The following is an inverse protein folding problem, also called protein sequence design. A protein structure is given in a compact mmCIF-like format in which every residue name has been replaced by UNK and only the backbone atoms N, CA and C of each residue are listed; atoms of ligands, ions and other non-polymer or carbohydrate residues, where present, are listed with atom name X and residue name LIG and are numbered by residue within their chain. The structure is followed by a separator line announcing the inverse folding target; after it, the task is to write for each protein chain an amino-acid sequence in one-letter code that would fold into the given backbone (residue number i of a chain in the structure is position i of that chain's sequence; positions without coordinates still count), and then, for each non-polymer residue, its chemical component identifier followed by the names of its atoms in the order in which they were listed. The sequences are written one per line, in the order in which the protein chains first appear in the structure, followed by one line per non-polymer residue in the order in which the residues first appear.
data_IF_765851686148
#
_entry.id   IF_765851686148
#
_cell.length_a   1.000
_cell.length_b   1.000
_cell.length_c   1.000
_cell.angle_alpha   90.00
_cell.angle_beta   90.00
_cell.angle_gamma   90.00
#
_symmetry.space_group_name_H-M   'P 1'
#
loop_
_entity.id
_entity.type
_entity.pdbx_description
1 polymer ?
#
# COMPACT_ATOMS: atom_id res chain seq x y z
N UNK A 1 -0.42 0.76 -1.55
CA UNK A 1 0.68 1.23 -1.67
C UNK A 1 1.53 0.79 -0.39
N UNK A 2 2.72 0.63 -0.12
CA UNK A 2 3.99 0.35 0.78
C UNK A 2 5.16 1.28 0.55
N UNK A 3 5.29 2.18 1.28
CA UNK A 3 6.41 2.97 1.48
C UNK A 3 7.37 2.06 2.55
N UNK A 4 8.90 1.35 2.02
CA UNK A 4 9.29 1.13 2.51
C UNK A 4 11.01 2.03 2.77
N UNK A 5 11.94 2.15 4.05
CA UNK A 5 12.73 2.51 4.86
C UNK A 5 13.49 2.62 5.77
N UNK A 6 14.55 2.75 6.03
CA UNK A 6 15.43 3.39 7.35
C UNK A 6 14.09 4.08 8.68
N UNK A 7 14.83 3.77 9.55
CA UNK A 7 13.86 4.62 10.37
C UNK A 7 14.41 6.00 10.24
N UNK A 8 13.93 7.17 10.53
CA UNK A 8 14.22 8.55 10.11
C UNK A 8 13.82 8.91 8.74
N UNK A 9 13.57 8.28 8.04
CA UNK A 9 13.74 8.42 6.55
C UNK A 9 12.70 9.26 5.89
N UNK A 10 12.09 9.80 6.58
CA UNK A 10 10.93 10.52 5.86
C UNK A 10 9.89 10.25 6.03
N UNK A 11 9.30 9.20 5.95
CA UNK A 11 8.14 8.31 5.38
C UNK A 11 6.79 8.87 5.70
N UNK A 12 6.78 8.78 7.75
CA UNK A 12 5.56 9.71 8.07
C UNK A 12 5.51 11.04 7.88
N UNK A 13 6.60 12.01 7.22
CA UNK A 13 6.30 13.26 6.46
C UNK A 13 5.52 13.07 5.21
N UNK A 14 5.94 12.24 4.43
CA UNK A 14 5.34 11.82 3.47
C UNK A 14 3.69 11.69 3.38
N UNK A 15 3.51 10.51 3.85
CA UNK A 15 2.22 9.92 4.45
C UNK A 15 1.11 11.32 5.11
N UNK A 16 2.10 12.40 6.22
CA UNK A 16 1.31 13.41 7.03
C UNK A 16 0.92 13.97 5.82
N UNK A 17 1.31 14.57 4.08
CA UNK A 17 1.13 15.47 3.76
C UNK A 17 -0.36 15.15 3.08
N UNK A 18 -0.89 13.47 3.13
CA UNK A 18 -1.86 13.43 3.10
C UNK A 18 -3.19 13.77 3.98
N UNK A 19 -3.07 13.75 4.96
CA UNK A 19 -3.24 13.48 6.29
C UNK A 19 -4.70 14.79 6.74
N UNK A 20 -4.61 15.67 5.42
CA UNK A 20 -5.18 16.86 5.98
C UNK A 20 -6.36 16.68 4.51
N UNK A 21 -6.97 16.10 3.65
CA UNK A 21 -7.67 15.89 2.93
C UNK A 21 -9.24 15.00 3.84
N UNK A 22 -10.49 15.41 3.03
CA UNK A 22 -11.46 14.71 2.84
C UNK A 22 -11.55 13.48 2.48
N UNK A 23 -10.41 13.22 1.04
CA UNK A 23 -10.36 12.25 0.67
C UNK A 23 -9.49 10.75 1.49
N UNK A 24 -9.07 11.28 1.99
CA UNK A 24 -7.79 10.54 3.21
C UNK A 24 -8.20 10.14 4.84
N UNK A 25 -8.15 9.19 5.38
CA UNK A 25 -8.14 8.90 6.09
C UNK A 25 -6.81 8.43 7.39
N UNK A 26 -6.79 8.79 8.02
CA UNK A 26 -5.03 8.26 8.73
C UNK A 26 -5.67 7.45 9.99
N UNK A 27 -4.88 6.11 9.88
CA UNK A 27 -5.39 5.68 10.99
C UNK A 27 -3.93 5.10 11.98
N UNK A 28 -4.06 5.00 13.13
CA UNK A 28 -3.13 4.71 14.13
C UNK A 28 -2.97 3.21 14.74
N UNK A 29 -4.31 2.75 14.72
CA UNK A 29 -3.71 1.61 15.34
C UNK A 29 -5.19 0.52 14.71
N UNK A 30 -5.05 -0.87 14.21
CA UNK A 30 -6.00 -1.44 13.97
C UNK A 30 -5.97 -2.44 15.24
N UNK A 31 -7.59 -2.77 15.10
CA UNK A 31 -7.95 -3.68 16.22
C UNK A 31 -8.80 -4.42 15.14
N UNK A 32 -8.92 -6.11 15.29
CA UNK A 32 -10.19 -6.57 14.85
C UNK A 32 -11.12 -6.37 14.56
N UNK A 33 -11.65 -5.45 14.63
CA UNK A 33 -13.08 -4.80 14.97
C UNK A 33 -13.11 -3.14 13.89
N UNK A 34 -11.82 -2.77 13.44
CA UNK A 34 -11.64 -1.54 13.43
C UNK A 34 -12.38 -1.68 11.47
N UNK A 35 -11.97 -2.70 10.77
CA UNK A 35 -12.23 -2.41 9.62
C UNK A 35 -14.07 -2.90 9.67
N UNK A 36 -14.42 -3.60 10.21
CA UNK A 36 -16.08 -3.81 10.50
C UNK A 36 -16.27 -4.55 11.97
N UNK A 37 -17.38 -3.94 11.88
CA UNK A 37 -17.64 -3.80 13.73
C UNK A 37 -18.73 -4.66 13.73
N UNK A 38 -18.75 -6.10 14.88
CA UNK A 38 -20.27 -6.64 15.45
C UNK A 38 -20.61 -6.49 16.31
N UNK A 39 -20.87 -5.29 17.15
CA UNK A 39 -21.27 -4.68 18.25
C UNK A 39 -22.25 -4.15 17.71
N UNK A 40 -23.43 -5.17 18.79
CA UNK A 40 -24.76 -5.24 18.36
C UNK A 40 -25.55 -3.75 19.10
N UNK A 41 -24.86 -2.95 19.41
CA UNK A 41 -25.53 -0.93 19.83
C UNK A 41 -25.31 -0.41 18.62
N UNK A 42 -24.05 -0.98 17.49
CA UNK A 42 -24.01 -0.13 16.69
C UNK A 42 -24.97 -0.39 15.80
N UNK A 43 -24.99 0.62 14.05
CA UNK A 43 -25.60 0.63 13.39
C UNK A 43 -24.77 -0.80 12.56
N UNK A 44 -25.34 -1.63 11.42
CA UNK A 44 -24.73 -2.37 10.54
C UNK A 44 -24.23 -2.17 9.84
N UNK A 45 -23.92 -0.94 9.64
CA UNK A 45 -23.40 -0.38 8.84
C UNK A 45 -21.92 0.22 9.56
N UNK A 46 -21.48 -0.10 10.50
CA UNK A 46 -20.51 0.35 11.20
C UNK A 46 -19.43 -0.46 11.09
N UNK A 47 -18.16 0.62 11.12
CA UNK A 47 -16.87 -0.05 10.63
C UNK A 47 -16.01 1.13 9.77
N UNK A 48 -14.67 1.22 9.89
CA UNK A 48 -14.29 2.14 8.85
C UNK A 48 -14.31 1.82 7.24
N UNK A 49 -14.85 0.73 7.13
CA UNK A 49 -14.83 0.55 5.30
C UNK A 49 -16.31 0.95 5.05
N UNK A 50 -17.35 1.55 6.01
CA UNK A 50 -18.17 2.32 5.32
C UNK A 50 -18.46 3.36 5.17
N UNK A 51 -17.24 4.10 5.34
CA UNK A 51 -16.31 5.43 5.27
C UNK A 51 -16.17 5.88 3.88
N UNK A 52 -15.34 4.56 3.99
CA UNK A 52 -13.63 4.87 2.96
C UNK A 52 -14.11 4.46 1.44
N UNK A 53 -15.30 4.42 0.84
CA UNK A 53 -15.59 4.41 -0.45
C UNK A 53 -14.99 5.42 -0.94
N UNK A 54 -14.07 4.71 -1.68
CA UNK A 54 -13.60 5.81 -2.96
C UNK A 54 -12.42 6.81 -2.16
N UNK A 55 -12.14 6.62 -0.93
CA UNK A 55 -10.91 7.27 -0.37
C UNK A 55 -9.70 6.61 -0.05
N UNK A 56 -8.74 7.45 0.79
CA UNK A 56 -7.52 6.89 0.73
C UNK A 56 -6.53 6.46 2.15
N UNK A 57 -7.09 5.13 2.49
CA UNK A 57 -6.25 4.78 4.13
C UNK A 57 -5.18 5.32 4.05
N UNK A 58 -4.49 6.04 5.35
CA UNK A 58 -3.09 5.97 5.66
C UNK A 58 -2.62 5.53 7.12
N UNK A 59 -2.12 4.38 6.80
CA UNK A 59 -1.15 3.90 7.66
C UNK A 59 0.29 4.26 7.97
N UNK A 60 0.24 5.18 9.07
CA UNK A 60 1.88 5.67 9.13
C UNK A 60 2.87 4.78 9.42
N UNK A 61 2.48 3.53 10.16
CA UNK A 61 2.84 2.53 10.51
C UNK A 61 2.88 0.54 10.52
N UNK A 62 3.00 0.22 9.83
CA UNK A 62 2.65 -1.47 10.05
C UNK A 62 3.35 -2.01 10.76
N UNK A 63 4.09 -2.16 11.35
CA UNK A 63 5.23 -3.17 12.39
C UNK A 63 4.31 -3.32 13.46
N UNK A 64 3.30 -2.51 14.45
CA UNK A 64 2.32 -2.90 15.35
C UNK A 64 1.23 -4.21 14.61
N UNK A 65 0.72 -3.68 13.08
CA UNK A 65 0.00 -5.02 12.98
C UNK A 65 0.75 -6.23 12.81
N UNK A 66 2.01 -6.29 12.32
CA UNK A 66 2.70 -7.53 11.85
C UNK A 66 3.48 -8.67 12.92
N UNK A 67 3.36 -7.65 14.09
CA UNK A 67 4.32 -7.99 15.41
C UNK A 67 3.15 -8.32 16.60
N UNK A 68 1.63 -8.03 16.08
CA UNK A 68 0.66 -8.80 16.85
C UNK A 68 0.58 -10.56 16.72
N UNK A 69 0.29 -10.95 18.04
CA UNK A 69 -0.44 -12.38 17.85
C UNK A 69 -1.14 -12.87 16.47
N UNK A 70 -0.46 -14.09 16.15
CA UNK A 70 -1.10 -14.53 14.95
C UNK A 70 -2.44 -14.79 14.75
N UNK A 71 -3.47 -15.26 15.24
CA UNK A 71 -4.72 -14.97 15.40
C UNK A 71 -5.25 -13.70 15.13
N UNK A 72 -4.86 -12.80 16.04
CA UNK A 72 -5.48 -10.85 15.84
C UNK A 72 -4.65 -10.37 14.41
N UNK A 73 -3.71 -10.56 14.39
CA UNK A 73 -2.74 -10.44 13.36
C UNK A 73 -3.39 -11.01 11.70
N UNK A 74 -3.51 -12.65 11.81
CA UNK A 74 -4.58 -13.38 10.59
C UNK A 74 -5.91 -12.60 10.63
N UNK A 75 -6.48 -12.33 11.41
CA UNK A 75 -7.88 -11.44 11.09
C UNK A 75 -8.12 -10.50 10.44
N UNK A 76 -7.12 -9.44 10.80
CA UNK A 76 -6.66 -8.26 10.57
C UNK A 76 -6.50 -8.15 8.60
N UNK A 77 -5.27 -9.29 8.55
CA UNK A 77 -4.91 -9.39 7.39
C UNK A 77 -5.97 -10.27 6.06
N UNK A 78 -6.82 -11.21 7.19
CA UNK A 78 -7.53 -11.64 6.49
C UNK A 78 -8.73 -10.28 5.70
N UNK A 79 -9.27 -9.72 6.80
CA UNK A 79 -10.22 -8.34 6.09
C UNK A 79 -9.46 -7.64 5.36
N UNK A 80 -8.73 -7.40 5.12
CA UNK A 80 -8.01 -6.53 4.34
C UNK A 80 -7.82 -6.86 3.17
N UNK A 81 -7.20 -8.34 3.08
CA UNK A 81 -7.46 -8.65 1.73
C UNK A 81 -8.95 -9.11 0.96
N UNK A 82 -9.95 -9.49 1.90
CA UNK A 82 -11.08 -9.25 1.24
C UNK A 82 -11.55 -8.14 1.01
N UNK A 83 -11.08 -6.97 1.54
CA UNK A 83 -11.53 -5.68 1.34
C UNK A 83 -10.51 -4.90 0.36
N UNK A 84 -9.69 -5.42 -0.11
CA UNK A 84 -8.78 -5.28 -1.43
C UNK A 84 -9.39 -5.44 -2.46
N UNK A 85 -10.02 -6.89 -2.43
CA UNK A 85 -10.60 -7.75 -3.71
C UNK A 85 -12.50 -7.03 -3.44
N UNK A 86 -12.84 -6.02 -2.59
CA UNK A 86 -13.91 -5.48 -2.90
C UNK A 86 -15.20 -5.79 -2.43
N UNK A 87 -15.18 -7.16 -1.68
CA UNK A 87 -16.64 -7.41 -0.79
C UNK A 87 -15.48 -7.93 0.65
N UNK A 88 -16.44 -7.30 1.55
CA UNK A 88 -15.91 -8.03 3.12
C UNK A 88 -17.46 -8.62 3.56
N UNK A 89 -17.48 -10.14 4.02
CA UNK A 89 -18.80 -10.52 4.69
C UNK A 89 -18.41 -11.35 5.92
N UNK A 90 -18.94 -10.85 7.10
CA UNK A 90 -17.98 -11.00 8.20
C UNK A 90 -19.69 -11.64 9.33
N UNK A 91 -19.38 -13.04 9.59
CA UNK A 91 -20.52 -13.03 10.67
C UNK A 91 -20.21 -13.23 11.98
N UNK A 92 -20.59 -12.33 12.98
CA UNK A 92 -19.98 -12.43 14.55
C UNK A 92 -21.10 -13.61 14.91
N UNK A 93 -20.25 -14.08 16.22
CA UNK A 93 -20.71 -15.02 17.13
C UNK A 93 -22.13 -14.15 17.98
N UNK A 94 -22.27 -12.83 17.85
CA UNK A 94 -23.65 -12.25 18.17
C UNK A 94 -24.81 -12.82 17.51
N UNK A 95 -24.78 -13.59 16.11
CA UNK A 95 -25.98 -13.63 15.19
C UNK A 95 -25.69 -12.45 13.90
N UNK A 96 -24.83 -11.12 14.07
CA UNK A 96 -25.43 -10.35 13.36
C UNK A 96 -24.27 -10.53 12.05
N UNK A 97 -24.34 -10.34 10.79
CA UNK A 97 -23.97 -10.54 9.51
C UNK A 97 -23.53 -9.13 9.00
N UNK A 98 -22.42 -8.75 8.74
CA UNK A 98 -22.11 -7.29 7.82
C UNK A 98 -21.41 -7.55 6.81
N UNK A 99 -22.13 -6.92 5.86
CA UNK A 99 -21.04 -7.16 4.17
C UNK A 99 -21.15 -5.53 3.75
N UNK A 100 -20.00 -5.67 3.50
CA UNK A 100 -19.04 -4.04 2.46
C UNK A 100 -18.93 -4.40 1.56
N UNK A 101 -19.09 -3.64 0.50
CA UNK A 101 -18.66 -3.57 -1.14
C UNK A 101 -18.56 -1.99 -1.32
N UNK A 102 -17.27 -2.52 -2.01
CA UNK A 102 -16.68 -1.11 -1.99
C UNK A 102 -15.30 -0.75 -2.78
N UNK A 103 -14.44 0.01 -3.05
CA UNK A 103 -12.85 0.21 -3.47
C UNK A 103 -12.51 1.74 -2.19
N UNK A 104 -11.25 1.11 -1.99
CA UNK A 104 -10.39 2.44 -1.29
C UNK A 104 -9.05 2.53 -1.80
N UNK A 105 -8.50 3.08 -1.88
CA UNK A 105 -6.80 3.46 -2.15
C UNK A 105 -6.22 2.83 0.07
N UNK A 106 -4.86 2.31 -0.44
CA UNK A 106 -4.04 2.39 1.03
C UNK A 106 -3.08 2.17 0.81
N UNK A 107 -2.28 3.66 1.33
CA UNK A 107 -1.41 3.59 1.80
C UNK A 107 -0.26 3.73 3.00
N UNK A 108 0.47 2.15 3.10
CA UNK A 108 0.81 2.36 4.66
C UNK A 108 2.94 3.08 4.40
N UNK A 109 3.54 2.89 5.84
CA UNK A 109 4.63 2.95 5.83
C UNK A 109 4.78 1.39 6.44
N UNK A 110 6.33 1.30 6.52
CA UNK A 110 7.35 0.14 7.23
C UNK A 110 8.91 0.34 7.05
N UNK A 111 9.26 0.37 7.70
CA UNK A 111 10.88 -0.04 8.17
C UNK A 111 11.44 -1.34 7.64
N UNK A 112 12.76 -1.45 7.14
CA UNK A 112 13.04 -2.34 6.29
C UNK A 112 12.99 -4.11 6.73
N UNK A 113 12.70 -3.68 8.55
CA UNK A 113 12.40 -5.08 9.15
C UNK A 113 11.25 -5.88 8.92
N UNK A 114 10.56 -5.31 7.67
CA UNK A 114 9.46 -5.97 7.52
C UNK A 114 9.70 -7.12 6.48
N UNK A 115 10.74 -7.05 5.87
CA UNK A 115 11.51 -8.26 5.11
C UNK A 115 11.37 -9.72 6.36
N UNK A 116 11.34 -9.33 7.52
CA UNK A 116 11.33 -10.33 8.23
C UNK A 116 9.75 -11.10 8.29
N UNK A 117 9.36 -10.37 8.35
CA UNK A 117 7.63 -10.55 8.40
C UNK A 117 7.10 -11.09 7.18
N UNK A 118 8.35 -11.36 5.56
CA UNK A 118 8.10 -11.80 4.73
C UNK A 118 6.79 -13.06 4.73
N UNK A 119 7.10 -13.92 5.37
CA UNK A 119 5.91 -15.17 5.43
C UNK A 119 4.55 -14.80 5.43
N UNK A 120 4.61 -13.60 6.45
CA UNK A 120 3.22 -13.09 6.80
C UNK A 120 2.30 -12.06 5.35
N UNK A 121 3.39 -11.35 4.70
CA UNK A 121 3.13 -10.80 3.53
C UNK A 121 2.96 -11.77 2.42
N UNK A 122 3.09 -12.63 2.44
CA UNK A 122 2.83 -14.00 1.04
C UNK A 122 1.83 -14.32 1.53
N UNK A 123 1.03 -14.63 2.69
CA UNK A 123 -0.29 -14.76 3.09
C UNK A 123 -1.25 -14.29 2.59
N UNK A 124 -0.79 -12.69 2.46
CA UNK A 124 -1.86 -11.41 2.23
C UNK A 124 -1.53 -11.58 0.62
N UNK A 125 -0.88 -12.47 -0.21
CA UNK A 125 -0.96 -12.90 -1.77
C UNK A 125 -0.98 -11.18 -2.24
N UNK A 126 0.23 -10.76 -1.83
CA UNK A 126 0.73 -9.60 -2.20
C UNK A 126 0.63 -8.45 -2.62
N UNK A 127 -0.65 -7.97 -2.26
CA UNK A 127 -2.01 -7.03 -2.12
C UNK A 127 -0.93 -5.79 -2.43
N UNK A 128 0.02 -5.58 -1.92
CA UNK A 128 0.93 -4.25 -1.49
C UNK A 128 1.98 -4.36 -2.91
N UNK A 129 1.96 -2.95 -3.47
CA UNK A 129 3.45 -2.77 -4.29
C UNK A 129 3.91 -1.70 -3.63
N UNK A 130 5.51 -2.32 -3.13
CA UNK A 130 6.38 -1.38 -2.64
C UNK A 130 7.29 -0.21 -3.14
N UNK A 131 7.49 0.75 -2.36
CA UNK A 131 8.69 1.48 -2.85
C UNK A 131 9.70 1.40 -1.88
N UNK A 132 10.69 1.37 -2.26
CA UNK A 132 11.83 1.36 -0.87
C UNK A 132 12.14 3.17 -1.23
N UNK A 133 12.32 3.29 -0.52
CA UNK A 133 12.90 5.04 -0.40
C UNK A 133 14.47 4.87 0.01
N UNK A 134 15.09 6.04 -0.61
CA UNK A 134 16.16 5.79 -0.90
C UNK A 134 16.66 6.76 0.23
N UNK A 135 17.65 7.07 0.96
CA UNK A 135 17.61 7.92 1.93
C UNK A 135 19.45 8.39 1.77
N UNK A 136 19.63 9.44 1.60
CA UNK A 136 20.94 9.90 2.10
C UNK A 136 21.25 10.51 2.87
N UNK A 137 21.18 9.89 4.48
CA UNK A 137 21.59 9.88 5.67
C UNK A 137 22.37 11.52 6.48
N UNK A 138 23.47 11.87 4.97
CA UNK A 138 24.02 12.83 5.46
C UNK A 138 23.15 14.03 5.07
N UNK A 139 22.74 14.33 3.79
CA UNK A 139 22.01 15.85 3.64
C UNK A 139 20.54 15.24 4.38
N UNK A 140 19.84 14.42 5.00
CA UNK A 140 18.70 14.21 5.50
C UNK A 140 19.02 14.95 7.03
N UNK A 141 20.24 14.80 7.82
CA UNK A 141 20.81 15.01 8.96
C UNK A 141 20.77 16.34 9.34
N UNK A 142 21.74 17.02 7.62
CA UNK A 142 22.00 18.60 7.57
C UNK A 142 20.16 18.74 7.67
N UNK A 143 19.55 18.87 6.57
CA UNK A 143 18.53 19.21 6.72
C UNK A 143 17.46 19.18 7.83
N UNK A 144 17.54 18.44 8.69
CA UNK A 144 16.70 18.14 9.98
C UNK A 144 17.75 18.94 10.41
N UNK A 145 18.82 19.31 11.16
CA UNK A 145 19.59 20.54 11.78
C UNK A 145 19.26 21.73 11.25
N UNK A 146 19.25 22.33 10.11
CA UNK A 146 18.76 23.23 9.56
C UNK A 146 17.34 23.71 10.12
N UNK A 147 16.28 22.71 9.50
CA UNK A 147 14.85 22.96 10.25
C UNK A 147 14.30 22.72 11.79
N UNK A 148 15.26 22.85 12.73
CA UNK A 148 15.18 22.86 14.00
C UNK A 148 14.58 23.74 14.51
N UNK A 149 13.65 24.60 14.74
CA UNK A 149 12.93 25.78 14.88
C UNK A 149 11.96 26.00 14.66
N UNK A 150 11.10 26.96 14.51
CA UNK A 150 9.78 27.58 14.63
C UNK A 150 8.96 27.32 13.27
N UNK A 151 9.52 26.90 12.22
CA UNK A 151 9.49 26.88 11.05
C UNK A 151 8.99 25.63 10.21
N UNK A 152 8.79 24.58 11.23
CA UNK A 152 8.79 23.26 11.18
C UNK A 152 7.18 23.05 10.98
N UNK A 153 6.46 23.79 11.88
CA UNK A 153 5.11 23.83 11.54
C UNK A 153 4.42 24.03 10.41
N UNK A 154 5.05 25.81 9.97
CA UNK A 154 4.51 25.97 8.74
C UNK A 154 5.02 25.07 7.77
N UNK A 155 6.29 24.31 7.78
CA UNK A 155 6.63 23.54 6.60
C UNK A 155 5.58 22.44 6.68
N UNK A 156 5.16 22.02 7.62
CA UNK A 156 4.42 20.48 7.77
C UNK A 156 2.90 21.22 7.43
N UNK A 157 2.29 22.14 7.49
CA UNK A 157 1.07 22.78 7.24
C UNK A 157 0.97 22.76 5.67
N UNK A 158 2.19 23.36 5.10
CA UNK A 158 2.30 23.88 3.33
C UNK A 158 2.08 22.59 3.06
N UNK A 159 2.97 21.57 3.53
CA UNK A 159 2.99 20.27 3.15
C UNK A 159 1.76 19.25 2.89
N UNK A 160 0.83 19.68 3.79
CA UNK A 160 -0.62 18.99 3.91
C UNK A 160 -1.45 19.88 2.85
N UNK A 161 -1.34 21.25 2.86
CA UNK A 161 -2.00 22.07 1.69
C UNK A 161 -1.74 20.78 0.29
N UNK A 162 -0.53 21.60 -0.01
CA UNK A 162 -0.47 20.60 -1.33
C UNK A 162 -0.23 18.96 -1.43
N UNK A 163 -0.41 18.36 -0.52
CA UNK A 163 -1.01 16.98 -0.67
C UNK A 163 -2.61 16.76 -0.77
N UNK A 164 -3.39 17.74 -0.19
CA UNK A 164 -4.91 17.62 -0.34
C UNK A 164 -5.32 18.29 -1.72
N UNK A 165 -4.55 19.69 -1.97
CA UNK A 165 -4.46 19.84 -3.55
C UNK A 165 -4.01 18.89 -4.54
N UNK A 166 -3.42 17.96 -4.39
CA UNK A 166 -2.77 16.93 -5.27
C UNK A 166 -4.03 15.83 -5.42
N UNK A 167 -4.37 15.19 -4.19
CA UNK A 167 -5.93 14.64 -4.20
C UNK A 167 -6.94 15.20 -4.81
N UNK A 168 -7.38 16.40 -4.44
CA UNK A 168 -8.55 16.87 -5.40
C UNK A 168 -8.28 16.81 -6.57
N UNK A 169 -7.04 17.24 -7.10
CA UNK A 169 -6.62 17.23 -8.47
C UNK A 169 -6.60 16.44 -8.93
N UNK A 170 -6.31 15.11 -8.69
CA UNK A 170 -6.24 13.72 -8.83
C UNK A 170 -7.71 13.49 -9.07
N UNK A 171 -8.50 13.32 -8.09
CA UNK A 171 -9.36 12.75 -8.24
C UNK A 171 -10.42 13.42 -9.69
N UNK A 172 -10.35 14.87 -9.74
CA UNK A 172 -10.92 15.36 -11.05
C UNK A 172 -10.00 15.24 -12.55
N UNK A 173 -8.51 15.07 -12.22
CA UNK A 173 -7.97 13.95 -13.35
C UNK A 173 -8.69 12.67 -14.33
N UNK A 174 -8.54 12.03 -12.72
CA UNK A 174 -9.35 10.57 -13.25
C UNK A 174 -10.74 10.85 -13.65
N UNK A 175 -11.72 11.33 -13.71
CA UNK A 175 -12.55 11.74 -14.45
C UNK A 175 -12.86 12.00 -15.64
N UNK A 176 -12.01 12.51 -15.99
CA UNK A 176 -11.43 13.47 -17.53
C UNK A 176 -10.62 12.72 -18.44
N UNK A 177 -9.43 11.87 -17.87
CA UNK A 177 -8.45 11.10 -18.46
C UNK A 177 -8.82 9.99 -18.40
N UNK A 178 -8.42 9.43 -19.63
CA UNK A 178 -8.89 7.98 -19.64
C UNK A 178 -7.56 7.27 -20.49
N UNK A 179 -6.37 6.81 -20.19
CA UNK A 179 -4.68 6.65 -20.96
C UNK A 179 -5.60 5.15 -21.03
N UNK A 180 -5.13 4.47 -22.51
CA UNK A 180 -5.08 3.60 -23.18
C UNK A 180 -2.84 3.11 -22.87
N UNK A 181 -3.54 1.74 -22.32
CA UNK A 181 -1.96 0.97 -22.08
C UNK A 181 -1.69 0.07 -23.56
N UNK A 182 -0.57 0.70 -24.25
CA UNK A 182 -0.17 0.10 -25.71
C UNK A 182 -0.19 -1.70 -25.37
N UNK A 183 -0.43 -2.16 -26.19
CA UNK A 183 -0.24 -4.03 -26.23
C UNK A 183 0.96 -4.80 -26.20
N UNK A 184 1.99 -3.79 -26.68
CA UNK A 184 3.75 -4.10 -26.34
C UNK A 184 3.79 -3.81 -24.80
N UNK A 185 3.17 -2.74 -24.23
CA UNK A 185 3.55 -2.14 -23.19
C UNK A 185 3.23 -3.43 -21.80
N UNK A 186 1.27 -3.93 -21.83
CA UNK A 186 0.55 -4.96 -21.20
C UNK A 186 2.09 -6.02 -21.27
N UNK A 187 2.17 -6.85 -22.69
CA UNK A 187 3.41 -7.79 -22.81
C UNK A 187 4.19 -7.42 -21.52
N UNK A 188 4.99 -6.55 -21.90
CA UNK A 188 6.28 -6.25 -21.17
C UNK A 188 6.03 -6.45 -19.33
N UNK A 189 4.93 -5.30 -19.24
CA UNK A 189 4.55 -4.91 -17.95
C UNK A 189 4.14 -6.89 -17.14
N UNK A 190 3.55 -7.98 -17.87
CA UNK A 190 2.83 -8.57 -17.88
C UNK A 190 4.22 -10.03 -17.74
N UNK A 191 5.56 -9.89 -18.44
CA UNK A 191 6.68 -10.55 -18.88
C UNK A 191 6.87 -10.03 -17.28
N UNK A 192 7.50 -8.92 -16.78
CA UNK A 192 7.98 -8.25 -15.25
C UNK A 192 7.08 -8.44 -14.44
N UNK A 193 6.09 -9.18 -14.46
CA UNK A 193 5.11 -9.24 -13.21
C UNK A 193 4.95 -10.64 -12.92
N UNK A 194 5.48 -11.64 -13.83
CA UNK A 194 5.47 -13.13 -13.82
C UNK A 194 7.04 -13.20 -12.97
N UNK A 195 8.03 -12.46 -13.52
CA UNK A 195 9.95 -12.83 -13.31
C UNK A 195 9.76 -12.02 -11.54
N UNK A 196 8.95 -10.93 -11.55
CA UNK A 196 9.06 -10.62 -10.09
C UNK A 196 8.28 -11.31 -9.03
N UNK A 197 6.88 -12.29 -9.77
CA UNK A 197 6.89 -12.78 -8.87
C UNK A 197 7.21 -13.79 -7.99
N UNK A 198 8.00 -14.67 -9.48
CA UNK A 198 8.99 -15.64 -9.35
C UNK A 198 10.08 -15.22 -8.29
N UNK A 199 11.11 -14.63 -8.28
CA UNK A 199 11.97 -13.69 -7.72
C UNK A 199 11.39 -13.02 -5.97
N UNK A 200 10.37 -13.08 -5.91
CA UNK A 200 10.09 -12.79 -4.42
C UNK A 200 9.30 -14.35 -3.61
N UNK A 201 9.56 -14.94 -4.07
CA UNK A 201 8.98 -15.97 -3.90
C UNK A 201 9.77 -16.81 -2.88
N UNK A 202 9.14 -16.79 -1.48
CA UNK A 202 9.88 -17.40 -0.35
C UNK A 202 10.52 -18.96 -0.27
N UNK A 203 11.55 -18.88 -0.16
CA UNK A 203 12.01 -20.60 -0.02
C UNK A 203 12.45 -20.82 1.21
N UNK A 204 11.33 -21.88 1.78
CA UNK A 204 11.71 -22.54 2.95
C UNK A 204 12.43 -23.40 2.92
N UNK A 205 13.46 -23.00 4.31
CA UNK A 205 14.29 -23.79 4.62
C UNK A 205 14.27 -24.60 6.14
N UNK A 206 15.01 -25.79 6.22
CA UNK A 206 14.59 -26.04 7.60
C UNK A 206 15.92 -25.71 8.19
N UNK A 207 16.16 -26.25 9.41
CA UNK A 207 17.13 -25.72 10.49
C UNK A 207 18.11 -26.14 10.12
N UNK A 208 18.60 -26.87 9.28
CA UNK A 208 19.62 -27.45 8.45
C UNK A 208 20.17 -26.70 7.49
N UNK A 209 19.06 -25.58 6.82
CA UNK A 209 19.54 -25.01 5.19
C UNK A 209 19.06 -25.39 4.31
N UNK A 210 18.23 -26.79 4.46
CA UNK A 210 17.94 -27.76 3.49
C UNK A 210 16.38 -27.10 2.97
N UNK A 211 16.22 -27.06 1.75
CA UNK A 211 14.94 -26.73 0.94
C UNK A 211 14.29 -27.94 1.20
N UNK A 212 13.26 -27.99 2.14
CA UNK A 212 12.09 -28.64 2.49
C UNK A 212 11.44 -28.72 1.42
N UNK A 213 10.52 -28.11 1.18
CA UNK A 213 9.52 -27.64 0.14
C UNK A 213 10.04 -27.07 -1.11
N UNK A 214 10.06 -27.78 -2.64
CA UNK A 214 10.00 -26.66 -3.56
C UNK A 214 9.18 -25.73 -3.70
N UNK A 215 9.66 -24.25 -3.61
CA UNK A 215 9.30 -23.09 -4.04
C UNK A 215 8.28 -23.16 -5.01
N UNK A 216 6.66 -23.00 -4.83
CA UNK A 216 5.95 -22.61 -5.47
C UNK A 216 5.38 -21.33 -5.68
N UNK A 217 6.03 -20.29 -6.61
CA UNK A 217 5.85 -19.16 -7.02
C UNK A 217 4.58 -18.59 -7.23
N UNK A 218 4.02 -17.44 -6.96
CA UNK A 218 2.75 -16.97 -6.96
C UNK A 218 2.69 -16.90 -8.61
N UNK A 219 1.33 -16.74 -9.19
CA UNK A 219 1.30 -16.57 -10.70
C UNK A 219 1.01 -14.70 -10.73
N UNK A 220 1.90 -14.35 -11.25
CA UNK A 220 2.38 -12.79 -11.16
C UNK A 220 0.80 -12.38 -11.94
N UNK A 221 -0.22 -12.69 -11.96
CA UNK A 221 -1.41 -11.99 -12.56
C UNK A 221 -1.96 -10.63 -11.18
N UNK A 222 -2.23 -10.86 -10.12
CA UNK A 222 -2.24 -9.89 -9.76
C UNK A 222 -1.29 -8.42 -9.14
N UNK A 223 -0.19 -8.83 -9.50
CA UNK A 223 1.28 -8.40 -9.74
C UNK A 223 1.10 -7.11 -11.26
N UNK A 224 0.66 -7.89 -12.24
CA UNK A 224 0.78 -7.34 -13.87
C UNK A 224 -0.15 -6.48 -13.36
N UNK A 225 -1.62 -6.68 -12.65
CA UNK A 225 -2.70 -5.61 -12.91
C UNK A 225 -2.56 -4.49 -12.16
N UNK A 226 -1.71 -4.61 -10.70
CA UNK A 226 -1.05 -3.70 -10.28
C UNK A 226 -0.03 -2.48 -10.53
N UNK A 227 0.88 -3.51 -11.67
CA UNK A 227 1.78 -2.02 -12.00
C UNK A 227 1.25 -1.19 -13.55
N UNK A 228 0.02 -1.81 -13.92
CA UNK A 228 -0.74 -1.48 -15.24
C UNK A 228 -1.27 -0.34 -14.42
N UNK A 229 -2.03 -0.74 -13.23
CA UNK A 229 -2.90 0.08 -12.71
C UNK A 229 -1.84 1.45 -11.79
N UNK A 230 -0.88 1.37 -11.57
CA UNK A 230 0.47 2.19 -11.27
C UNK A 230 0.66 3.12 -12.82
N UNK A 231 0.94 2.00 -13.73
CA UNK A 231 1.60 3.15 -14.68
C UNK A 231 0.14 3.81 -15.21
N UNK A 232 -0.75 3.67 -15.53
CA UNK A 232 -1.84 4.24 -15.91
C UNK A 232 -2.66 5.60 -15.10
N UNK A 233 -2.46 5.67 -13.97
CA UNK A 233 -2.67 6.39 -12.50
C UNK A 233 -1.20 7.65 -12.70
N UNK A 234 -0.33 7.05 -13.01
CA UNK A 234 1.06 7.91 -13.55
C UNK A 234 0.40 8.80 -14.47
N UNK A 235 0.23 8.12 -15.66
CA UNK A 235 -0.01 9.12 -17.58
C UNK A 235 -1.40 9.84 -16.45
N UNK A 236 -2.76 9.28 -16.23
CA UNK A 236 -3.67 10.58 -15.52
C UNK A 236 -2.71 11.58 -14.88
N UNK A 237 -2.19 11.49 -13.81
CA UNK A 237 -1.62 12.69 -13.48
C UNK A 237 -0.95 13.37 -14.54
N UNK A 238 -0.06 13.16 -15.31
CA UNK A 238 0.31 13.79 -16.22
C UNK A 238 -0.07 13.94 -17.38
N UNK A 239 -1.94 13.71 -17.61
CA UNK A 239 -2.42 14.35 -18.49
C UNK A 239 -2.28 13.79 -19.78
N UNK A 240 -1.47 12.64 -19.62
CA UNK A 240 -1.25 11.46 -21.02
C UNK A 240 -2.30 10.93 -21.73
N UNK A 241 -2.95 10.70 -23.18
CA UNK A 241 -3.84 10.29 -23.32
C UNK A 241 -2.97 8.12 -23.23
N UNK A 242 -1.85 8.12 -22.97
CA UNK A 242 -1.61 6.47 -23.06
C UNK A 242 -0.17 6.78 -22.27
N UNK A 243 0.04 5.36 -21.56
CA UNK A 243 0.81 5.17 -20.88
C UNK A 243 2.48 5.07 -21.91
N UNK A 244 3.48 5.82 -21.71
CA UNK A 244 4.81 5.34 -22.31
C UNK A 244 5.91 4.97 -21.90
N UNK A 245 6.57 4.23 -22.80
CA UNK A 245 7.90 3.33 -22.38
C UNK A 245 9.22 4.57 -21.15
N UNK A 246 9.16 5.58 -21.28
CA UNK A 246 10.13 6.09 -20.93
C UNK A 246 9.60 7.17 -19.66
N UNK A 247 8.32 7.16 -19.42
CA UNK A 247 7.56 7.91 -18.53
C UNK A 247 7.19 6.70 -17.25
N UNK A 248 5.62 6.58 -17.55
CA UNK A 248 4.84 5.78 -16.64
C UNK A 248 5.38 3.99 -16.13
N UNK A 249 5.94 4.02 -17.54
CA UNK A 249 6.52 2.30 -17.30
C UNK A 249 7.78 2.40 -16.56
N UNK A 250 8.30 3.24 -16.51
CA UNK A 250 9.67 3.21 -15.64
C UNK A 250 9.41 3.39 -14.06
N UNK A 251 8.27 4.16 -13.85
CA UNK A 251 7.76 4.00 -12.59
C UNK A 251 7.37 2.94 -12.52
N UNK A 252 6.56 1.90 -13.16
CA UNK A 252 6.19 0.73 -12.69
C UNK A 252 7.04 -0.34 -12.81
N UNK A 253 8.07 -0.26 -13.45
CA UNK A 253 9.41 -1.35 -13.58
C UNK A 253 10.08 -0.88 -12.09
N UNK A 254 10.21 0.22 -11.61
CA UNK A 254 10.86 0.61 -10.25
C UNK A 254 10.10 0.09 -9.17
N UNK A 255 8.73 0.17 -9.20
CA UNK A 255 8.03 -0.53 -7.88
C UNK A 255 7.63 -2.21 -8.13
N UNK A 256 8.00 -2.89 -9.28
CA UNK A 256 8.47 -4.14 -9.22
C UNK A 256 9.35 -4.82 -9.37
N UNK A 257 10.23 -3.64 -9.20
CA UNK A 257 11.98 -4.08 -8.97
C UNK A 257 11.71 -3.94 -7.27
N UNK A 258 11.27 -3.08 -6.58
CA UNK A 258 11.13 -1.69 -5.50
C UNK A 258 10.27 -3.50 -4.22
N UNK A 259 9.68 -4.62 -5.36
CA UNK A 259 9.12 -5.40 -4.74
C UNK A 259 9.84 -6.97 -4.12
N UNK A 260 10.75 -6.96 -5.10
CA UNK A 260 11.71 -7.66 -4.79
C UNK A 260 12.47 -7.84 -3.35
N UNK A 261 12.20 -8.82 -2.14
CA UNK A 261 13.07 -8.62 -0.80
C UNK A 261 14.52 -8.14 -0.85
N UNK A 262 14.93 -7.67 -0.58
CA UNK A 262 16.81 -7.19 -0.30
C UNK A 262 16.99 -8.20 1.36
N UNK A 263 17.55 -9.24 0.77
CA UNK A 263 18.16 -10.22 2.10
C UNK A 263 19.31 -9.97 1.94
#
# INVERSE_FOLDING_TARGET
LLLVGPSGGGKTALLNMFTGSELSEPISKFTKNTLLSGDMNLPSNSGLLFQMNDKLIIIKDLAPILEMGKEHRGEILSDLRDAYDGLVSKSWGTGRNTRWEGKFGLIGAATNAIDRHWKVFSELGERFLRVNLKTDSKAQTAFAIEQVGSEEEEVKASLRRVGSEFLDHYKEAVSTTHPFVPDYLKSTISELGILVARLRTPVQRDRSKHVGTPPQPEVGTRLTKQLIKLATAAAVLYESPSVTKYGEYRLALRAALDCIPTN
#
